data_IF_050899396062
#
_entry.id   IF_050899396062
#
_cell.length_a   1.000
_cell.length_b   1.000
_cell.length_c   1.000
_cell.angle_alpha   90.00
_cell.angle_beta   90.00
_cell.angle_gamma   90.00
#
_symmetry.space_group_name_H-M   'P 1'
#
loop_
_entity.id
_entity.type
_entity.pdbx_description
1 polymer ?
#
# COMPACT_ATOMS: atom_id res chain seq x y z
N UNK A 1 10.03 30.54 -79.15
CA UNK A 1 9.28 30.34 -77.89
C UNK A 1 10.27 29.53 -77.17
N UNK A 2 10.81 30.10 -76.48
CA UNK A 2 11.74 30.37 -75.21
C UNK A 2 11.47 28.97 -74.18
N UNK A 3 11.47 27.90 -73.62
CA UNK A 3 10.96 27.24 -72.60
C UNK A 3 12.39 26.79 -71.91
N UNK A 4 12.77 28.03 -71.15
CA UNK A 4 13.99 27.34 -69.83
C UNK A 4 13.46 26.30 -69.23
N UNK A 5 14.20 25.23 -68.97
CA UNK A 5 13.86 24.44 -68.24
C UNK A 5 14.47 24.38 -66.49
N UNK A 6 14.22 25.31 -65.83
CA UNK A 6 14.99 25.50 -64.36
C UNK A 6 15.57 24.81 -64.07
N UNK A 7 16.48 23.78 -64.36
CA UNK A 7 17.15 22.99 -63.39
C UNK A 7 17.82 23.09 -61.97
N UNK A 8 16.59 23.00 -61.24
CA UNK A 8 16.72 22.70 -59.70
C UNK A 8 17.81 22.04 -59.06
N UNK A 9 19.27 22.48 -58.95
CA UNK A 9 20.33 22.47 -58.21
C UNK A 9 19.98 21.61 -56.87
N UNK A 10 19.39 20.43 -56.61
CA UNK A 10 19.44 19.99 -55.37
C UNK A 10 20.68 19.31 -55.04
N UNK A 11 21.25 20.26 -54.39
CA UNK A 11 22.40 20.41 -53.15
C UNK A 11 21.85 19.42 -52.44
N UNK A 12 21.33 17.86 -52.35
CA UNK A 12 21.19 17.40 -51.20
C UNK A 12 22.69 17.47 -50.85
N UNK A 13 22.97 17.78 -49.53
CA UNK A 13 24.62 17.06 -49.40
C UNK A 13 23.70 16.30 -47.91
N UNK A 14 24.38 14.89 -48.43
CA UNK A 14 24.18 13.80 -47.56
C UNK A 14 24.99 13.50 -46.37
N UNK A 15 24.20 13.23 -45.13
CA UNK A 15 25.07 13.09 -43.81
C UNK A 15 26.00 11.70 -44.31
N UNK A 16 27.21 11.90 -43.44
CA UNK A 16 28.09 10.70 -44.32
C UNK A 16 27.65 10.02 -42.74
N UNK A 17 28.23 8.44 -43.17
CA UNK A 17 28.07 7.34 -42.49
C UNK A 17 29.21 7.49 -41.07
N UNK A 18 29.92 7.94 -41.28
CA UNK A 18 31.24 8.28 -40.05
C UNK A 18 30.76 9.36 -39.67
N UNK A 19 30.03 10.63 -39.68
CA UNK A 19 29.52 12.05 -38.79
C UNK A 19 28.28 10.55 -38.36
N UNK A 20 27.03 9.62 -38.41
CA UNK A 20 26.44 9.44 -37.90
C UNK A 20 26.89 8.33 -37.12
N UNK A 21 27.97 7.93 -37.29
CA UNK A 21 28.86 6.56 -36.57
C UNK A 21 29.75 6.88 -35.56
N UNK A 22 29.87 7.95 -35.47
CA UNK A 22 30.38 8.86 -34.13
C UNK A 22 29.55 9.64 -33.05
N UNK A 23 28.60 9.91 -33.68
CA UNK A 23 27.14 10.29 -32.61
C UNK A 23 26.94 9.53 -32.02
N UNK A 24 26.28 7.84 -32.65
CA UNK A 24 25.85 6.78 -31.99
C UNK A 24 27.00 6.82 -30.95
N UNK A 25 28.18 6.71 -31.31
CA UNK A 25 29.32 6.10 -30.22
C UNK A 25 29.72 7.08 -28.79
N UNK A 26 29.36 8.27 -29.16
CA UNK A 26 29.50 9.19 -28.62
C UNK A 26 28.18 8.97 -27.62
N UNK A 27 27.06 9.26 -27.97
CA UNK A 27 25.69 8.91 -27.54
C UNK A 27 25.50 7.24 -26.57
N UNK A 28 26.02 6.50 -27.43
CA UNK A 28 26.36 5.05 -26.20
C UNK A 28 26.89 5.52 -25.36
N UNK A 29 28.51 5.78 -25.33
CA UNK A 29 28.97 6.15 -23.99
C UNK A 29 28.30 6.88 -22.75
N UNK A 30 27.67 8.06 -23.38
CA UNK A 30 27.40 9.07 -22.29
C UNK A 30 25.77 8.25 -21.83
N UNK A 31 25.17 6.86 -23.00
CA UNK A 31 23.81 6.51 -22.26
C UNK A 31 24.73 5.38 -21.33
N UNK A 32 25.77 4.77 -21.24
CA UNK A 32 26.11 3.51 -20.56
C UNK A 32 26.97 4.57 -19.31
N UNK A 33 26.76 5.43 -19.16
CA UNK A 33 27.32 5.52 -17.83
C UNK A 33 25.79 6.31 -16.83
N UNK A 34 25.13 6.47 -17.50
CA UNK A 34 23.36 7.72 -17.31
C UNK A 34 22.66 6.50 -16.59
N UNK A 35 22.65 5.26 -17.43
CA UNK A 35 21.19 4.50 -17.51
C UNK A 35 21.54 4.01 -16.16
N UNK A 36 22.44 3.77 -15.15
CA UNK A 36 22.68 2.87 -13.75
C UNK A 36 21.61 3.89 -12.69
N UNK A 37 22.25 5.29 -13.18
CA UNK A 37 22.07 6.18 -12.47
C UNK A 37 20.76 6.66 -12.29
N UNK A 38 20.48 6.39 -13.50
CA UNK A 38 18.74 6.92 -13.75
C UNK A 38 17.73 5.79 -13.26
N UNK A 39 18.25 4.62 -13.27
CA UNK A 39 17.08 3.08 -12.66
C UNK A 39 17.20 3.68 -11.05
N UNK A 40 18.20 3.90 -10.23
CA UNK A 40 18.36 3.89 -9.10
C UNK A 40 17.62 5.06 -8.52
N UNK A 41 17.57 6.42 -9.38
CA UNK A 41 16.94 7.93 -9.13
C UNK A 41 15.36 7.11 -9.37
N UNK A 42 14.72 6.20 -10.44
CA UNK A 42 13.78 6.29 -10.68
C UNK A 42 12.94 5.25 -9.44
N UNK A 43 13.94 4.19 -8.82
CA UNK A 43 13.63 3.42 -7.79
C UNK A 43 13.08 4.53 -6.56
N UNK A 44 13.66 5.23 -6.13
CA UNK A 44 13.46 6.11 -4.96
C UNK A 44 12.68 6.44 -5.26
N UNK A 45 12.26 7.49 -6.17
CA UNK A 45 11.16 7.88 -6.58
C UNK A 45 9.78 7.57 -6.19
N UNK A 46 9.95 6.43 -7.20
CA UNK A 46 8.64 5.38 -6.68
C UNK A 46 8.38 5.17 -4.72
N UNK A 47 9.70 4.53 -4.42
CA UNK A 47 9.73 4.99 -3.00
C UNK A 47 9.04 6.26 -2.13
N UNK A 48 9.60 6.91 -2.43
CA UNK A 48 8.99 8.41 -1.90
C UNK A 48 7.59 8.78 -2.23
N UNK A 49 7.39 8.05 -3.38
CA UNK A 49 5.68 8.27 -3.68
C UNK A 49 4.93 7.22 -3.45
N UNK A 50 5.54 6.39 -3.03
CA UNK A 50 4.38 5.15 -2.04
C UNK A 50 4.44 5.98 -0.79
N UNK A 51 5.80 6.21 -0.22
CA UNK A 51 5.19 6.57 1.15
C UNK A 51 4.72 8.03 1.71
N UNK A 52 5.17 8.93 0.34
CA UNK A 52 3.76 9.91 0.28
C UNK A 52 2.44 9.28 0.71
N UNK A 53 1.88 8.52 -0.50
CA UNK A 53 0.76 8.14 -0.47
C UNK A 53 0.22 6.87 1.02
N UNK A 54 1.21 6.43 1.63
CA UNK A 54 0.89 6.23 2.56
C UNK A 54 0.51 7.07 3.96
N UNK A 55 1.64 8.43 4.20
CA UNK A 55 1.38 9.56 4.70
C UNK A 55 -0.40 9.90 4.36
N UNK A 56 -0.31 10.37 3.08
CA UNK A 56 -1.96 11.24 2.52
C UNK A 56 -3.00 9.91 3.14
N UNK A 57 -2.89 8.37 3.35
CA UNK A 57 -3.91 7.82 3.60
C UNK A 57 -3.95 7.86 5.39
N UNK A 58 -2.64 7.69 5.71
CA UNK A 58 -2.86 8.35 7.25
C UNK A 58 -3.72 9.82 8.01
N UNK A 59 -3.04 10.75 7.30
CA UNK A 59 -4.10 11.96 8.08
C UNK A 59 -5.13 12.08 7.55
N UNK A 60 -6.23 11.10 6.50
CA UNK A 60 -7.27 11.56 5.42
C UNK A 60 -8.37 10.51 7.10
N UNK A 61 -7.29 9.49 7.12
CA UNK A 61 -8.26 8.30 7.99
C UNK A 61 -8.26 8.57 9.75
N UNK A 62 -7.04 9.84 10.15
CA UNK A 62 -6.99 10.14 11.26
C UNK A 62 -7.62 11.68 11.84
N UNK A 63 -8.02 12.33 10.22
CA UNK A 63 -9.01 13.66 10.33
C UNK A 63 -10.45 12.91 10.38
N UNK A 64 -10.94 11.66 9.81
CA UNK A 64 -12.26 11.46 9.52
C UNK A 64 -12.45 10.74 11.07
N UNK A 65 -11.92 10.04 11.15
CA UNK A 65 -12.03 8.80 12.69
C UNK A 65 -11.91 9.98 14.16
N UNK A 66 -11.35 11.41 14.10
CA UNK A 66 -11.06 12.17 15.11
C UNK A 66 -12.23 12.44 15.28
N UNK A 67 -12.69 13.39 14.12
CA UNK A 67 -14.62 13.81 13.70
C UNK A 67 -15.61 13.01 14.57
N UNK A 68 -15.11 12.09 13.73
CA UNK A 68 -16.71 11.11 14.43
C UNK A 68 -16.45 10.75 15.21
N UNK A 69 -15.26 10.00 15.90
CA UNK A 69 -15.62 9.28 17.28
C UNK A 69 -15.20 10.28 18.81
N UNK A 70 -14.98 11.81 18.25
CA UNK A 70 -15.47 12.46 18.99
C UNK A 70 -16.75 12.79 18.99
N UNK A 71 -17.89 13.01 18.27
CA UNK A 71 -19.30 13.29 18.24
C UNK A 71 -20.13 11.77 18.41
N UNK A 72 -19.62 10.72 17.96
CA UNK A 72 -20.37 9.60 18.29
C UNK A 72 -19.79 8.52 19.39
N UNK A 73 -19.42 9.02 20.54
CA UNK A 73 -18.57 8.23 21.66
C UNK A 73 -19.42 7.45 21.84
N UNK A 74 -19.26 6.26 22.47
CA UNK A 74 -19.65 5.11 22.75
C UNK A 74 -20.92 4.17 21.46
N UNK A 75 -21.63 4.34 20.84
CA UNK A 75 -21.86 4.42 19.31
C UNK A 75 -20.92 3.27 18.02
N UNK A 76 -19.68 3.44 18.34
CA UNK A 76 -18.69 3.55 17.51
C UNK A 76 -18.00 1.97 17.81
N UNK A 77 -18.66 1.39 19.09
CA UNK A 77 -17.42 0.70 19.69
C UNK A 77 -17.79 -1.25 18.84
N UNK A 78 -18.89 -1.37 18.38
CA UNK A 78 -18.66 -2.52 17.40
C UNK A 78 -17.79 -2.68 16.28
N UNK A 79 -16.56 -1.58 16.15
CA UNK A 79 -15.72 -0.95 15.48
C UNK A 79 -14.16 -1.60 15.68
N UNK A 80 -14.20 -1.53 17.08
CA UNK A 80 -13.28 -1.76 17.94
C UNK A 80 -12.72 -3.03 18.37
N UNK A 81 -13.35 -4.20 17.43
CA UNK A 81 -13.15 -5.61 17.59
C UNK A 81 -11.90 -6.55 17.55
N UNK A 82 -10.90 -5.89 17.08
CA UNK A 82 -9.85 -6.69 16.76
C UNK A 82 -8.30 -6.09 17.89
N UNK A 83 -7.67 -7.10 17.86
CA UNK A 83 -6.44 -6.63 18.87
C UNK A 83 -5.20 -6.63 18.61
N UNK A 84 -4.88 -5.49 19.04
CA UNK A 84 -3.10 -5.56 18.70
C UNK A 84 -2.01 -5.27 19.76
N UNK A 85 -1.57 -6.47 19.32
CA UNK A 85 -0.07 -6.46 20.90
C UNK A 85 0.64 -6.00 20.41
N UNK A 86 1.06 -5.03 21.62
CA UNK A 86 2.49 -4.24 21.69
C UNK A 86 3.45 -4.83 22.43
N UNK A 87 3.45 -6.06 22.19
CA UNK A 87 4.47 -6.57 22.46
C UNK A 87 4.86 -8.17 21.71
N UNK A 88 6.31 -8.58 22.07
CA UNK A 88 6.29 -10.01 21.09
C UNK A 88 6.41 -10.90 21.59
N UNK A 89 6.13 -12.30 20.90
CA UNK A 89 6.44 -13.84 21.79
C UNK A 89 5.22 -14.11 21.84
N UNK A 90 5.05 -15.22 22.34
CA UNK A 90 3.06 -16.21 22.32
C UNK A 90 2.96 -16.10 24.11
N UNK A 91 3.48 -15.52 24.99
CA UNK A 91 2.67 -15.17 25.92
C UNK A 91 1.37 -14.59 26.14
N UNK A 92 0.24 -15.30 26.98
CA UNK A 92 -0.81 -14.84 27.25
C UNK A 92 -0.54 -13.48 27.90
N UNK A 93 0.07 -12.90 28.58
CA UNK A 93 -0.18 -11.80 29.35
C UNK A 93 0.67 -10.83 28.44
N UNK A 94 0.47 -10.74 27.07
CA UNK A 94 1.37 -9.72 26.06
C UNK A 94 0.39 -8.16 26.25
N UNK A 95 1.37 -7.18 26.46
CA UNK A 95 0.21 -5.96 26.13
C UNK A 95 -0.58 -6.07 25.10
N UNK A 96 -1.49 -5.23 24.54
CA UNK A 96 -2.67 -5.13 23.49
C UNK A 96 -3.46 -4.23 24.08
N UNK A 97 -4.09 -3.89 22.76
CA UNK A 97 -5.07 -2.63 22.26
C UNK A 97 -6.40 -3.22 21.73
N UNK A 98 -6.89 -2.77 22.09
CA UNK A 98 -8.28 -3.45 21.12
C UNK A 98 -8.25 -1.95 20.00
N UNK A 99 -8.14 -2.63 18.84
CA UNK A 99 -8.37 -1.61 17.53
C UNK A 99 -9.36 -2.16 16.71
N UNK A 100 -9.92 -1.07 15.79
CA UNK A 100 -10.23 -1.34 14.50
C UNK A 100 -9.88 -1.76 13.68
N UNK A 101 -10.44 -2.53 12.29
CA UNK A 101 -9.35 -2.85 11.41
C UNK A 101 -9.47 -2.49 9.90
N UNK A 102 -9.62 -1.70 9.09
CA UNK A 102 -9.73 -1.22 7.67
C UNK A 102 -9.58 -1.80 6.25
N UNK A 103 -9.58 -3.06 5.72
CA UNK A 103 -8.43 -3.70 4.46
C UNK A 103 -9.00 -3.26 3.48
N UNK A 104 -8.85 -3.57 2.57
CA UNK A 104 -8.80 -3.94 1.32
C UNK A 104 -10.39 -4.41 0.88
N UNK A 105 -10.82 -5.26 2.23
CA UNK A 105 -12.32 -6.26 2.10
C UNK A 105 -12.88 -5.65 2.09
N UNK A 106 -13.09 -4.29 3.52
CA UNK A 106 -13.89 -3.58 4.18
C UNK A 106 -14.49 -2.45 2.89
N UNK A 107 -13.01 -1.64 2.06
CA UNK A 107 -13.63 -1.09 1.27
C UNK A 107 -13.93 -1.60 -0.33
N UNK A 108 -13.98 -2.64 0.11
CA UNK A 108 -14.58 -3.54 -1.33
C UNK A 108 -15.87 -3.65 -1.08
N UNK A 109 -16.63 -4.25 0.09
CA UNK A 109 -17.75 -4.26 0.50
C UNK A 109 -18.47 -2.86 0.59
N UNK A 110 -18.06 -1.71 1.15
CA UNK A 110 -18.67 -0.31 0.77
C UNK A 110 -18.78 0.07 -0.80
N UNK A 111 -17.88 -0.60 -1.64
CA UNK A 111 -18.42 0.20 -3.09
C UNK A 111 -19.44 -1.33 -3.66
N UNK A 112 -19.32 -2.66 -3.73
CA UNK A 112 -19.71 -3.04 -3.56
C UNK A 112 -21.44 -3.47 -3.26
N UNK A 113 -21.03 -3.35 -2.06
CA UNK A 113 -22.62 -4.00 -1.49
C UNK A 113 -23.72 -3.08 -0.73
N UNK A 114 -23.37 -1.77 -1.40
CA UNK A 114 -23.81 -0.23 -0.54
C UNK A 114 -24.77 -0.56 0.85
N UNK A 115 -23.77 -0.75 1.77
CA UNK A 115 -24.25 -0.86 2.94
C UNK A 115 -25.26 -0.12 3.42
N UNK A 116 -25.90 -0.67 4.06
CA UNK A 116 -27.82 -0.44 4.28
C UNK A 116 -27.12 0.99 5.43
N UNK A 117 -28.12 1.77 6.31
CA UNK A 117 -27.53 2.13 7.75
C UNK A 117 -27.13 1.59 8.52
N UNK A 118 -26.06 0.47 8.71
CA UNK A 118 -26.19 -0.49 9.68
C UNK A 118 -25.31 0.41 10.47
N UNK A 119 -25.91 0.36 11.82
CA UNK A 119 -25.12 0.85 12.88
C UNK A 119 -24.02 -0.58 13.53
N UNK A 120 -23.02 0.42 14.14
CA UNK A 120 -21.58 -0.39 14.35
C UNK A 120 -20.56 -0.39 13.60
N UNK A 121 -20.11 -1.99 13.69
CA UNK A 121 -18.60 -1.50 12.52
C UNK A 121 -18.84 -1.21 11.18
N UNK A 122 -19.51 -1.30 10.32
CA UNK A 122 -19.79 -0.74 8.99
C UNK A 122 -19.79 0.63 8.93
N UNK A 123 -20.14 1.17 9.81
CA UNK A 123 -20.19 2.76 10.05
C UNK A 123 -18.97 3.58 9.78
N UNK A 124 -17.46 3.11 10.38
CA UNK A 124 -16.51 3.30 10.62
C UNK A 124 -15.89 3.13 9.22
N UNK A 125 -16.45 1.79 9.01
CA UNK A 125 -15.69 1.62 7.11
C UNK A 125 -16.38 2.38 6.26
N UNK A 126 -17.72 2.65 6.59
CA UNK A 126 -18.09 3.55 5.82
C UNK A 126 -17.76 5.35 5.33
N UNK A 127 -17.08 6.01 6.41
CA UNK A 127 -16.46 6.49 6.64
C UNK A 127 -15.10 7.12 6.40
N UNK A 128 -14.28 5.86 7.00
CA UNK A 128 -13.20 5.71 6.37
C UNK A 128 -13.08 5.36 4.46
N UNK A 129 -14.11 4.32 4.20
CA UNK A 129 -13.94 4.30 2.86
C UNK A 129 -14.47 5.84 2.04
N UNK A 130 -15.62 6.19 2.50
CA UNK A 130 -16.17 7.20 2.09
C UNK A 130 -14.84 8.27 1.55
N UNK A 131 -14.19 9.02 2.64
CA UNK A 131 -12.92 9.92 2.79
C UNK A 131 -11.36 9.39 1.73
N UNK A 132 -11.54 8.34 1.46
CA UNK A 132 -10.51 7.79 0.93
C UNK A 132 -10.86 7.52 -0.64
N UNK A 133 -12.51 7.61 -1.17
CA UNK A 133 -12.76 7.67 -2.06
C UNK A 133 -12.43 9.11 -2.92
N UNK A 134 -12.55 9.92 -1.77
CA UNK A 134 -12.42 11.62 -2.01
C UNK A 134 -10.47 11.88 -2.31
N UNK A 135 -10.08 11.47 -1.35
CA UNK A 135 -8.65 11.06 -1.26
C UNK A 135 -7.98 10.48 -2.71
N UNK A 136 -8.34 9.33 -2.97
CA UNK A 136 -7.54 8.38 -3.38
C UNK A 136 -8.30 8.05 -4.97
N UNK A 137 -8.21 7.93 -6.34
CA UNK A 137 -8.65 7.49 -6.93
C UNK A 137 -8.07 5.96 -7.39
N UNK A 138 -8.43 4.76 -6.81
CA UNK A 138 -7.87 3.60 -6.86
C UNK A 138 -8.98 2.64 -8.06
N UNK A 139 -8.59 1.91 -8.87
CA UNK A 139 -8.90 0.99 -9.18
C UNK A 139 -9.13 -0.27 -8.75
N UNK A 140 -10.57 -0.64 -9.02
CA UNK A 140 -11.14 -2.30 -8.46
C UNK A 140 -11.40 -2.46 -9.67
N UNK A 141 -11.21 -3.39 -10.45
CA UNK A 141 -11.18 -3.73 -11.62
C UNK A 141 -12.83 -5.05 -11.31
N UNK A 142 -12.41 -6.18 -10.64
CA UNK A 142 -12.50 -7.12 -9.99
C UNK A 142 -12.38 -7.79 -8.62
N UNK A 143 -13.16 -7.22 -7.63
CA UNK A 143 -12.47 -7.89 -6.44
C UNK A 143 -13.41 -8.97 -6.05
N UNK A 144 -13.06 -10.38 -5.03
CA UNK A 144 -13.22 -10.64 -4.36
C UNK A 144 -12.91 -10.48 -3.07
N UNK A 145 -14.09 -10.69 -2.45
CA UNK A 145 -14.53 -10.33 -0.75
C UNK A 145 -13.25 -10.87 -0.16
N UNK A 146 -12.10 -10.70 0.06
CA UNK A 146 -10.39 -11.34 0.66
C UNK A 146 -9.58 -10.42 1.47
N UNK A 147 -9.74 -10.50 2.53
CA UNK A 147 -8.97 -9.66 3.39
C UNK A 147 -7.32 -10.23 2.64
N UNK A 148 -6.90 -8.58 2.67
CA UNK A 148 -5.00 -8.69 2.27
C UNK A 148 -3.89 -9.39 3.64
N UNK A 149 -4.65 -9.85 4.85
CA UNK A 149 -3.84 -10.50 6.03
C UNK A 149 -3.86 -11.66 5.57
N UNK A 150 -4.87 -12.24 4.83
CA UNK A 150 -4.94 -14.00 4.26
C UNK A 150 -3.42 -14.06 3.55
N UNK A 151 -2.92 -13.27 2.81
CA UNK A 151 -1.57 -12.72 1.94
C UNK A 151 -0.58 -12.73 2.91
N UNK A 152 -0.11 -13.72 3.87
CA UNK A 152 1.37 -13.39 4.84
C UNK A 152 2.14 -14.60 4.49
N UNK A 153 2.17 -15.55 3.38
CA UNK A 153 3.75 -16.22 3.55
C UNK A 153 4.28 -16.60 1.61
N UNK A 154 5.31 -16.45 1.07
CA UNK A 154 5.96 -16.75 0.16
C UNK A 154 5.04 -16.45 -1.16
N UNK A 155 4.60 -17.92 -1.04
CA UNK A 155 3.01 -18.54 -2.08
C UNK A 155 1.64 -17.47 -1.78
N UNK A 156 1.49 -17.09 -0.85
CA UNK A 156 0.22 -15.77 -0.74
C UNK A 156 1.04 -14.64 -0.38
N UNK A 157 1.89 -14.31 -1.28
CA UNK A 157 2.43 -12.86 -1.27
C UNK A 157 1.33 -11.48 -1.27
N UNK A 158 1.85 -10.16 -1.49
CA UNK A 158 1.64 -9.20 -2.16
C UNK A 158 1.01 -8.89 -3.35
N UNK A 159 1.49 -9.26 -4.36
CA UNK A 159 1.59 -9.37 -6.01
C UNK A 159 1.00 -10.43 -6.33
N UNK A 160 0.57 -11.68 -5.28
CA UNK A 160 -0.62 -12.98 -5.83
C UNK A 160 -2.07 -11.82 -5.41
N UNK A 161 -1.95 -11.21 -4.25
CA UNK A 161 -3.04 -10.88 -3.77
C UNK A 161 -3.69 -10.02 -4.79
N UNK A 162 -2.91 -8.85 -5.17
CA UNK A 162 -3.33 -7.88 -6.44
C UNK A 162 -3.88 -9.01 -7.39
N UNK A 163 -3.35 -9.77 -8.15
CA UNK A 163 -3.31 -10.83 -9.04
C UNK A 163 -5.14 -10.91 -8.90
N UNK A 164 -5.02 -11.88 -7.58
CA UNK A 164 -6.07 -12.97 -7.36
C UNK A 164 -7.61 -12.20 -6.71
N UNK A 165 -7.27 -10.92 -6.66
CA UNK A 165 -8.78 -9.96 -6.48
C UNK A 165 -8.52 -8.41 -7.40
N UNK A 166 -7.97 -8.96 -8.64
CA UNK A 166 -8.17 -7.63 -9.85
C UNK A 166 -8.09 -6.51 -9.45
N UNK A 167 -6.83 -6.02 -8.43
CA UNK A 167 -6.79 -4.54 -7.81
C UNK A 167 -5.63 -4.10 -7.95
N UNK A 168 -5.32 -2.93 -8.37
CA UNK A 168 -3.95 -2.09 -8.49
C UNK A 168 -3.05 -1.90 -6.90
N UNK A 169 -3.63 -2.54 -6.19
CA UNK A 169 -3.51 -1.86 -4.52
C UNK A 169 -3.82 -2.87 -3.85
N UNK A 170 -3.27 -2.95 -2.38
CA UNK A 170 -3.63 -3.68 -1.35
C UNK A 170 -3.64 -2.49 -0.19
N UNK A 171 -4.38 -2.94 1.12
CA UNK A 171 -4.29 -1.93 2.14
C UNK A 171 -5.01 -2.59 3.52
N UNK A 172 -3.66 -2.28 4.55
CA UNK A 172 -4.30 -2.35 6.07
C UNK A 172 -4.36 -1.29 6.68
N UNK A 173 -5.29 -1.17 7.38
CA UNK A 173 -4.90 0.13 8.62
C UNK A 173 -5.69 -0.24 9.81
N UNK A 174 -5.21 -0.33 10.69
CA UNK A 174 -5.17 -0.48 12.13
C UNK A 174 -5.11 0.52 12.93
N UNK A 175 -6.87 1.05 13.52
CA UNK A 175 -7.07 2.44 14.07
C UNK A 175 -7.49 2.30 15.69
N UNK A 176 -7.10 2.78 16.63
CA UNK A 176 -7.21 2.34 17.99
C UNK A 176 -8.94 3.19 18.30
N UNK A 177 -8.98 3.23 19.49
CA UNK A 177 -10.61 4.20 20.06
C UNK A 177 -10.50 5.47 19.99
N UNK A 178 -9.72 6.13 19.94
CA UNK A 178 -9.17 7.48 19.79
C UNK A 178 -8.90 8.23 18.37
N UNK A 179 -8.76 7.17 17.52
CA UNK A 179 -8.76 7.47 15.93
C UNK A 179 -7.62 7.69 15.55
N UNK A 180 -6.44 7.79 16.21
CA UNK A 180 -4.83 7.29 16.18
C UNK A 180 -4.66 6.02 15.05
N UNK A 181 -4.02 6.09 13.91
CA UNK A 181 -3.74 5.12 13.04
C UNK A 181 -2.46 4.61 13.79
N UNK A 182 -2.34 2.90 14.21
CA UNK A 182 -1.38 2.49 14.87
C UNK A 182 -0.84 1.88 13.57
N UNK A 183 -1.24 1.33 12.80
CA UNK A 183 -0.41 0.74 11.71
C UNK A 183 -1.40 0.73 9.98
N UNK A 184 -0.19 0.86 9.64
CA UNK A 184 -0.89 1.10 8.00
C UNK A 184 0.09 -0.33 6.96
N UNK A 185 -0.26 -1.17 6.07
CA UNK A 185 0.41 -1.79 5.04
C UNK A 185 -0.37 -1.18 3.88
N UNK A 186 0.18 -0.35 2.96
CA UNK A 186 0.35 -0.15 1.56
C UNK A 186 0.81 -1.06 0.68
N UNK A 187 0.03 -1.77 -0.59
CA UNK A 187 0.95 -2.22 -1.67
C UNK A 187 0.85 -1.78 -2.40
N UNK A 188 2.00 -1.28 -2.81
CA UNK A 188 1.20 -0.96 -4.74
C UNK A 188 2.14 -0.83 -5.98
N UNK A 189 2.21 -1.10 -7.04
CA UNK A 189 3.65 -0.95 -8.41
C UNK A 189 4.95 -1.77 -7.50
N UNK A 190 4.42 -2.84 -6.74
CA UNK A 190 5.82 -3.87 -6.47
C UNK A 190 6.23 -3.37 -4.90
N UNK A 191 6.04 -2.06 -4.33
CA UNK A 191 6.48 -1.88 -2.82
C UNK A 191 4.99 -1.65 -2.27
N UNK A 192 5.82 -2.30 -1.10
CA UNK A 192 5.34 -2.61 0.54
C UNK A 192 5.73 -1.63 1.26
N UNK A 193 4.77 -0.10 1.43
CA UNK A 193 5.22 0.04 2.66
C UNK A 193 4.28 0.12 3.93
N UNK A 194 5.07 -0.30 5.23
CA UNK A 194 4.27 -0.28 6.42
C UNK A 194 4.68 0.65 7.29
N UNK A 195 3.68 1.39 7.91
CA UNK A 195 3.92 2.59 8.95
C UNK A 195 3.86 1.82 10.50
N UNK A 196 4.19 2.11 11.24
CA UNK A 196 3.84 1.12 12.41
C UNK A 196 5.38 2.37 13.60
N UNK A 197 4.74 2.91 14.56
CA UNK A 197 5.29 3.72 15.92
C UNK A 197 5.92 5.08 14.88
N UNK A 198 4.93 5.62 14.27
CA UNK A 198 5.67 6.90 13.86
C UNK A 198 6.95 6.53 12.07
N UNK A 199 7.21 5.38 12.50
CA UNK A 199 8.15 4.95 11.07
C UNK A 199 8.01 4.56 9.87
N UNK A 200 8.27 4.46 8.74
CA UNK A 200 7.66 3.64 7.33
C UNK A 200 8.85 2.89 7.02
N UNK A 201 8.55 1.74 7.13
CA UNK A 201 9.40 -0.02 6.35
C UNK A 201 8.93 0.29 5.25
N UNK A 202 10.18 0.17 4.26
CA UNK A 202 9.63 -0.13 2.90
C UNK A 202 10.11 -1.84 2.30
N UNK A 203 9.44 -2.38 1.61
CA UNK A 203 10.16 -3.35 1.30
C UNK A 203 9.41 -4.06 -0.46
N UNK A 204 10.46 -3.80 -0.78
CA UNK A 204 10.38 -3.71 -2.54
C UNK A 204 10.78 -5.34 -3.01
N UNK A 205 11.02 -6.90 -2.09
CA UNK A 205 10.73 -7.83 -2.29
C UNK A 205 9.88 -8.57 -3.29
N UNK A 206 9.89 -9.01 -4.63
CA UNK A 206 9.23 -10.06 -5.01
C UNK A 206 7.57 -10.82 -4.01
N UNK A 207 8.64 -11.12 -3.17
CA UNK A 207 7.79 -12.44 -1.69
C UNK A 207 7.36 -11.11 -0.62
N UNK A 208 7.52 -10.20 -1.04
CA UNK A 208 6.44 -8.95 0.52
C UNK A 208 5.23 -9.93 0.22
N UNK A 209 5.04 -9.77 1.42
CA UNK A 209 3.57 -10.20 2.14
C UNK A 209 3.06 -9.65 3.24
N UNK A 210 1.90 -9.75 3.13
CA UNK A 210 0.61 -8.37 4.27
C UNK A 210 1.28 -9.30 5.52
N UNK A 211 1.50 -8.45 6.50
CA UNK A 211 2.05 -9.04 8.00
C UNK A 211 0.52 -9.11 9.09
N UNK A 212 0.13 -10.39 9.37
CA UNK A 212 -0.65 -10.67 9.78
C UNK A 212 -0.55 -11.81 10.88
N UNK A 213 -1.45 -12.66 11.83
CA UNK A 213 -1.34 -13.71 12.41
C UNK A 213 -0.17 -14.14 12.47
N UNK A 214 0.94 -14.22 13.40
CA UNK A 214 1.98 -15.71 13.61
C UNK A 214 3.25 -15.20 12.45
N UNK A 215 2.91 -14.50 11.82
CA UNK A 215 4.74 -14.16 10.84
C UNK A 215 5.33 -12.84 11.12
N UNK A 216 5.06 -12.44 12.61
CA UNK A 216 5.37 -10.91 12.83
C UNK A 216 7.11 -11.41 13.29
N UNK A 217 7.48 -12.37 13.37
CA UNK A 217 9.26 -12.40 13.24
C UNK A 217 9.96 -11.89 11.91
N UNK A 218 8.94 -11.50 10.86
CA UNK A 218 9.05 -11.71 9.85
C UNK A 218 9.12 -9.74 8.97
N UNK A 219 9.17 -8.97 9.77
CA UNK A 219 8.73 -7.69 9.36
C UNK A 219 10.48 -7.44 8.40
N UNK A 220 9.90 -7.52 7.03
CA UNK A 220 11.35 -7.38 6.31
C UNK A 220 11.23 -6.17 5.57
N UNK A 221 12.77 -5.53 5.44
CA UNK A 221 12.98 -4.35 4.52
C UNK A 221 12.90 -4.74 3.50
N UNK A 222 13.07 -5.98 3.10
CA UNK A 222 13.48 -6.49 2.06
C UNK A 222 13.56 -8.60 1.99
N UNK A 223 14.28 -9.03 0.68
CA UNK A 223 13.79 -10.54 0.72
C UNK A 223 15.18 -10.87 1.62
N UNK A 224 14.52 -10.90 3.28
CA UNK A 224 15.02 -11.74 4.10
C UNK A 224 16.42 -10.87 4.92
N UNK A 225 16.44 -9.32 4.83
CA UNK A 225 16.64 -8.51 5.98
C UNK A 225 15.86 -8.21 6.95
N UNK A 226 16.27 -8.48 7.76
CA UNK A 226 14.69 -8.34 9.09
C UNK A 226 14.70 -6.44 9.24
N UNK A 227 13.81 -6.20 9.50
CA UNK A 227 13.69 -4.42 10.21
C UNK A 227 14.13 -4.53 11.36
N UNK A 228 14.73 -3.23 11.86
CA UNK A 228 15.45 -3.11 13.43
C UNK A 228 14.79 -3.71 14.08
N UNK A 229 14.97 -4.37 15.10
CA UNK A 229 14.75 -4.55 16.35
C UNK A 229 13.24 -3.49 17.12
N UNK A 230 13.73 -2.35 16.61
CA UNK A 230 12.81 -0.81 17.61
C UNK A 230 11.51 -0.89 16.66
N UNK A 231 11.46 -1.42 15.45
CA UNK A 231 9.71 -1.98 15.23
C UNK A 231 9.13 -3.18 15.23
N UNK A 232 9.69 -3.91 16.08
CA UNK A 232 9.08 -5.57 16.04
C UNK A 232 7.85 -5.79 17.03
N UNK A 233 7.43 -4.48 17.73
CA UNK A 233 6.46 -5.00 18.68
C UNK A 233 4.88 -4.66 18.22
N UNK A 234 4.52 -4.67 17.26
CA UNK A 234 3.36 -4.25 17.01
C UNK A 234 2.49 -6.05 16.04
N UNK A 235 1.62 -6.28 16.91
CA UNK A 235 1.01 -7.48 15.84
C UNK A 235 -0.31 -7.00 15.86
N UNK A 236 -0.66 -8.03 14.09
CA UNK A 236 -2.52 -7.73 14.48
C UNK A 236 -2.88 -9.08 14.51
N UNK A 237 -3.64 -9.75 15.60
CA UNK A 237 -4.09 -10.85 15.65
C UNK A 237 -5.32 -11.05 15.24
N UNK A 238 -5.01 -12.16 14.12
CA UNK A 238 -6.32 -12.53 13.38
C UNK A 238 -7.79 -13.38 14.57
N UNK A 239 -7.87 -11.85 15.48
CA UNK A 239 -9.02 -12.48 16.81
C UNK A 239 -10.18 -11.93 16.22
N UNK A 240 -11.13 -11.63 16.11
CA UNK A 240 -12.04 -10.50 16.48
C UNK A 240 -12.69 -10.93 17.63
N UNK A 241 -12.96 -9.97 19.04
CA UNK A 241 -13.52 -9.67 19.73
C UNK A 241 -14.99 -9.78 19.38
N UNK A 242 -15.58 -11.27 20.47
CA UNK A 242 -17.11 -11.40 20.23
C UNK A 242 -17.76 -10.59 21.26
N UNK A 243 -19.14 -10.31 21.03
CA UNK A 243 -19.97 -9.83 22.03
C UNK A 243 -20.05 -10.05 23.20
N UNK A 244 -19.43 -11.42 23.07
CA UNK A 244 -19.46 -12.15 25.19
C UNK A 244 -17.84 -11.73 25.60
N UNK A 245 -17.05 -10.72 24.69
CA UNK A 245 -15.44 -10.85 25.44
C UNK A 245 -14.43 -11.64 25.16
N UNK A 246 -15.39 -13.06 24.31
CA UNK A 246 -13.93 -14.14 23.57
C UNK A 246 -13.75 -13.73 22.36
N UNK A 247 -12.49 -14.64 22.25
CA UNK A 247 -11.89 -13.98 21.01
C UNK A 247 -12.26 -15.06 19.96
N UNK A 248 -12.87 -14.62 18.76
CA UNK A 248 -13.02 -15.94 17.81
C UNK A 248 -11.59 -15.57 16.35
N UNK A 249 -12.39 -16.19 15.58
CA UNK A 249 -11.11 -15.93 14.22
C UNK A 249 -11.59 -15.05 13.48
N UNK A 250 -11.21 -14.26 12.28
CA UNK A 250 -12.27 -13.52 11.20
C UNK A 250 -12.55 -13.95 10.61
N UNK A 251 -13.79 -14.94 10.92
CA UNK A 251 -15.13 -15.06 10.32
C UNK A 251 -16.56 -14.78 10.73
#
# INVERSE_FOLDING_TARGET
>A
MERDELMKNNNKKGFTLVELSVVICIVGILSCLLVPNLISFIKKAKIAAAIADTKTIKTSIESSLTDHLVINYGESTAAFNKVLYLEQGNNKNRKYEIVGCFTNYSWNVYKTSKPGTSTGSQAIDRLIAGQLDATFSESWEKGKKVNPLSYNSDTKNCAKYLKDNNTNFGLVVVYNNTGEVRMIQLYRKGILVTYVNGEYIVNTSSKAHFIGTGTWDKIYTDSKKQSPDSFYNINLSNKQIGSDGNMGGWY
#
